data_IF_793549182703
#
_entry.id   IF_793549182703
#
_cell.length_a   1.000
_cell.length_b   1.000
_cell.length_c   1.000
_cell.angle_alpha   90.00
_cell.angle_beta   90.00
_cell.angle_gamma   90.00
#
_symmetry.space_group_name_H-M   'P 1'
#
loop_
_entity.id
_entity.type
_entity.pdbx_description
1 polymer ?
#
# COMPACT_ATOMS: atom_id res chain seq x y z
N UNK A 1 1.87 -11.61 -0.28
CA UNK A 1 1.81 -10.30 0.54
C UNK A 1 2.53 -11.00 2.00
N UNK A 2 2.99 -9.97 2.69
CA UNK A 2 3.57 -10.30 3.85
C UNK A 2 2.38 -10.16 5.11
N UNK A 3 2.10 -10.91 5.99
CA UNK A 3 0.67 -10.57 6.90
C UNK A 3 1.65 -9.45 8.15
N UNK A 4 0.85 -8.45 8.23
CA UNK A 4 1.07 -6.61 8.19
C UNK A 4 1.24 -6.76 9.68
N UNK A 5 0.10 -7.62 10.47
CA UNK A 5 -0.31 -8.27 11.88
C UNK A 5 1.60 -7.64 12.85
N UNK A 6 2.02 -7.39 13.52
CA UNK A 6 2.95 -7.72 14.82
C UNK A 6 2.67 -8.55 15.50
N UNK A 7 1.17 -8.61 16.18
CA UNK A 7 1.01 -10.08 16.83
C UNK A 7 1.08 -11.14 16.74
N UNK A 8 0.55 -11.41 15.58
CA UNK A 8 0.50 -12.77 14.84
C UNK A 8 1.91 -14.16 15.58
N UNK A 9 1.36 -14.97 15.97
CA UNK A 9 2.78 -15.85 16.00
C UNK A 9 3.33 -16.28 14.80
N UNK A 10 4.32 -17.14 14.67
CA UNK A 10 4.83 -17.83 13.61
C UNK A 10 3.79 -18.74 12.71
N UNK A 11 3.44 -19.55 13.77
CA UNK A 11 2.53 -20.91 13.13
C UNK A 11 0.85 -19.87 12.65
N UNK A 12 0.73 -18.77 13.21
CA UNK A 12 -0.43 -18.18 13.17
C UNK A 12 0.22 -17.66 11.04
N UNK A 13 1.39 -16.78 11.50
CA UNK A 13 1.52 -16.05 10.29
C UNK A 13 1.70 -17.44 8.88
N UNK A 14 2.44 -18.78 9.20
CA UNK A 14 2.69 -19.56 8.60
C UNK A 14 0.93 -19.67 7.37
N UNK A 15 -0.02 -20.55 8.83
CA UNK A 15 -1.13 -20.54 8.23
C UNK A 15 -1.91 -19.46 7.30
N UNK A 16 -1.76 -18.29 7.64
CA UNK A 16 -2.52 -17.48 6.75
C UNK A 16 -1.39 -17.74 5.08
N UNK A 17 -0.52 -17.83 4.97
CA UNK A 17 0.81 -17.91 4.01
C UNK A 17 0.21 -19.26 3.31
N UNK A 18 0.19 -19.84 3.92
CA UNK A 18 -0.20 -21.27 3.02
C UNK A 18 -1.92 -21.71 2.42
N UNK A 19 -2.63 -21.08 3.56
CA UNK A 19 -3.92 -20.56 2.96
C UNK A 19 -4.24 -19.77 2.31
N UNK A 20 -3.22 -18.77 1.77
CA UNK A 20 -3.70 -17.84 0.61
C UNK A 20 -3.06 -18.96 -0.63
N UNK A 21 -2.14 -19.58 -0.42
CA UNK A 21 -1.07 -20.35 -1.61
C UNK A 21 -2.29 -21.58 -2.24
N UNK A 22 -2.70 -21.81 -0.98
CA UNK A 22 -3.76 -22.84 -1.33
C UNK A 22 -5.21 -22.92 -1.94
N UNK A 23 -5.40 -21.66 -1.71
CA UNK A 23 -6.93 -20.36 -2.46
C UNK A 23 -6.63 -20.35 -4.41
N UNK A 24 -5.17 -19.19 -3.98
CA UNK A 24 -5.20 -18.92 -5.47
C UNK A 24 -4.64 -20.55 -5.73
N UNK A 25 -3.59 -21.38 -5.82
CA UNK A 25 -3.27 -23.03 -6.61
C UNK A 25 -4.54 -23.43 -6.96
N UNK A 26 -5.30 -24.09 -6.22
CA UNK A 26 -7.24 -24.39 -6.57
C UNK A 26 -7.62 -23.80 -7.24
N UNK A 27 -7.59 -22.61 -7.66
CA UNK A 27 -8.64 -21.70 -9.14
C UNK A 27 -7.36 -21.29 -9.97
N UNK A 28 -5.97 -21.93 -9.95
CA UNK A 28 -5.26 -21.23 -11.06
C UNK A 28 -4.97 -19.99 -11.43
N UNK A 29 -5.05 -19.41 -10.39
CA UNK A 29 -5.00 -17.75 -10.06
C UNK A 29 -3.89 -17.11 -10.62
N UNK A 30 -3.75 -16.29 -11.84
CA UNK A 30 -2.61 -15.18 -11.99
C UNK A 30 -2.77 -14.15 -12.34
N UNK A 31 -1.55 -13.47 -11.73
CA UNK A 31 -1.64 -11.58 -12.00
C UNK A 31 -1.09 -11.87 -10.32
N UNK A 32 -1.85 -10.24 -9.80
CA UNK A 32 -1.26 -9.85 -8.61
C UNK A 32 -2.65 -9.82 -7.50
N UNK A 33 -2.73 -10.36 -6.60
CA UNK A 33 -3.99 -10.18 -5.76
C UNK A 33 -3.73 -10.31 -4.37
N UNK A 34 -4.73 -9.61 -3.64
CA UNK A 34 -4.31 -9.92 -1.99
C UNK A 34 -5.65 -10.79 -1.21
N UNK A 35 -4.83 -11.83 -0.65
CA UNK A 35 -6.25 -12.64 0.44
C UNK A 35 -6.12 -12.17 1.94
N UNK A 36 -7.54 -12.14 2.48
CA UNK A 36 -7.31 -11.28 3.60
C UNK A 36 -8.22 -12.12 4.36
N UNK A 37 -7.71 -12.37 5.67
CA UNK A 37 -8.08 -13.31 6.69
C UNK A 37 -8.42 -12.38 8.45
N UNK A 38 -9.35 -13.26 8.98
CA UNK A 38 -9.21 -12.41 10.36
C UNK A 38 -8.81 -13.41 10.80
N UNK A 39 -8.03 -13.08 12.25
CA UNK A 39 -7.69 -14.08 13.44
C UNK A 39 -8.15 -13.65 14.57
N UNK A 40 -9.26 -14.51 14.99
CA UNK A 40 -10.06 -13.59 16.33
C UNK A 40 -9.02 -13.81 17.57
N UNK A 41 -9.73 -13.48 18.49
CA UNK A 41 -8.55 -13.49 20.20
C UNK A 41 -8.18 -15.16 20.24
N UNK A 42 -8.71 -15.91 20.12
CA UNK A 42 -8.60 -17.74 20.35
C UNK A 42 -8.02 -17.53 19.42
N UNK A 43 -7.14 -17.21 18.42
CA UNK A 43 -6.21 -17.79 17.11
C UNK A 43 -6.84 -18.26 16.71
N UNK A 44 -8.08 -18.42 15.90
CA UNK A 44 -9.16 -19.19 14.93
C UNK A 44 -8.48 -18.13 13.80
N UNK A 45 -8.14 -18.88 12.71
CA UNK A 45 -7.86 -17.67 11.33
C UNK A 45 -9.09 -18.47 10.38
N UNK A 46 -9.74 -17.33 10.03
CA UNK A 46 -10.96 -17.25 8.97
C UNK A 46 -10.64 -16.58 7.67
N UNK A 47 -10.91 -16.86 6.60
CA UNK A 47 -10.79 -16.69 5.63
C UNK A 47 -11.59 -15.70 5.26
N UNK A 48 -11.68 -13.95 4.81
CA UNK A 48 -12.29 -13.30 4.28
C UNK A 48 -12.62 -13.02 2.91
N UNK A 49 -11.91 -12.92 2.26
CA UNK A 49 -12.12 -12.34 0.88
C UNK A 49 -10.62 -12.44 -0.22
N UNK A 50 -10.74 -12.70 -1.53
CA UNK A 50 -10.02 -12.59 -2.33
C UNK A 50 -10.16 -11.01 -3.18
N UNK A 51 -8.96 -9.97 -2.98
CA UNK A 51 -9.13 -8.80 -4.02
C UNK A 51 -7.91 -9.27 -5.17
N UNK A 52 -8.49 -9.47 -6.15
CA UNK A 52 -7.97 -10.00 -7.27
C UNK A 52 -7.67 -8.92 -8.75
N UNK A 53 -7.19 -8.32 -7.39
CA UNK A 53 -6.37 -6.60 -8.47
C UNK A 53 -5.25 -6.47 -7.62
N UNK A 54 -4.42 -5.28 -8.03
CA UNK A 54 -3.67 -4.38 -7.25
C UNK A 54 -4.11 -3.52 -6.15
N UNK A 55 -3.76 -3.65 -4.90
CA UNK A 55 -4.66 -2.46 -3.92
C UNK A 55 -3.90 -1.43 -4.09
N UNK A 56 -4.28 -0.48 -3.38
CA UNK A 56 -3.77 1.18 -3.49
C UNK A 56 -2.41 1.32 -2.67
N UNK A 57 -2.21 0.08 -1.54
CA UNK A 57 -1.44 -0.18 -0.66
C UNK A 57 -0.17 -1.09 -1.04
N UNK A 58 -0.03 -1.76 -2.11
CA UNK A 58 0.98 -2.40 -2.56
C UNK A 58 2.37 -1.66 -2.28
N UNK A 59 2.18 -0.45 -2.01
CA UNK A 59 4.03 0.30 -2.30
C UNK A 59 4.12 0.15 -0.98
N UNK A 60 3.27 -0.39 0.09
CA UNK A 60 4.39 -0.87 1.68
C UNK A 60 5.04 -1.86 1.29
N UNK A 61 4.34 -2.97 0.86
CA UNK A 61 4.96 -4.50 0.55
C UNK A 61 6.24 -4.11 -0.74
N UNK A 62 5.92 -3.13 -1.52
CA UNK A 62 7.38 -2.96 -2.68
C UNK A 62 8.08 -2.30 -1.52
N UNK A 63 8.23 -1.89 -0.48
CA UNK A 63 9.07 -0.43 0.34
C UNK A 63 9.83 -1.77 0.65
N UNK A 64 9.05 -2.68 1.70
CA UNK A 64 10.05 -3.70 2.59
C UNK A 64 10.18 -5.19 1.43
N UNK A 65 10.18 -5.40 0.01
CA UNK A 65 10.45 -6.37 -0.42
C UNK A 65 11.95 -6.30 -1.40
N UNK A 66 11.54 -4.91 -1.74
CA UNK A 66 11.98 -4.51 -2.97
C UNK A 66 11.67 -5.00 -4.37
N UNK A 67 10.75 -5.81 -4.08
CA UNK A 67 9.87 -6.29 -5.43
C UNK A 67 8.80 -5.03 -6.01
N UNK A 68 8.97 -5.10 -7.72
CA UNK A 68 8.10 -3.98 -7.95
C UNK A 68 6.82 -4.78 -8.60
N UNK A 69 5.85 -4.65 -7.55
CA UNK A 69 4.43 -5.60 -7.88
C UNK A 69 3.96 -5.41 -9.12
N UNK A 70 4.04 -3.78 -9.57
CA UNK A 70 3.23 -3.50 -10.83
C UNK A 70 4.43 -3.96 -12.44
N UNK A 71 5.40 -4.17 -12.17
CA UNK A 71 6.66 -4.46 -13.03
C UNK A 71 6.22 -6.04 -13.47
N UNK A 72 6.13 -6.92 -11.81
CA UNK A 72 5.38 -8.18 -11.81
C UNK A 72 4.32 -8.54 -12.25
N UNK A 73 3.28 -7.93 -12.22
CA UNK A 73 1.77 -8.05 -13.05
C UNK A 73 1.74 -7.54 -14.47
N UNK A 74 2.87 -6.57 -14.93
CA UNK A 74 2.94 -6.45 -16.40
C UNK A 74 3.76 -7.91 -17.24
N UNK A 75 5.05 -8.20 -16.72
CA UNK A 75 5.69 -9.73 -16.84
C UNK A 75 4.44 -11.14 -16.90
N UNK A 76 3.42 -11.10 -15.91
CA UNK A 76 2.92 -11.96 -16.09
C UNK A 76 1.77 -12.25 -17.17
N UNK A 77 1.08 -10.75 -17.11
CA UNK A 77 0.38 -10.15 -18.72
C UNK A 77 0.76 -10.84 -19.50
N UNK A 78 2.32 -10.36 -19.27
CA UNK A 78 3.29 -11.08 -20.95
C UNK A 78 3.24 -12.01 -21.61
N UNK A 79 2.94 -12.85 -20.18
CA UNK A 79 3.31 -14.72 -19.81
C UNK A 79 4.39 -15.20 -19.59
N UNK A 80 5.39 -13.92 -19.39
CA UNK A 80 6.66 -14.17 -18.66
C UNK A 80 6.21 -15.01 -17.46
N UNK A 81 7.22 -15.37 -16.66
CA UNK A 81 7.63 -16.20 -14.82
C UNK A 81 7.67 -14.98 -14.00
N UNK A 82 7.26 -14.96 -13.27
CA UNK A 82 7.65 -13.96 -12.45
C UNK A 82 9.68 -13.79 -11.74
N UNK A 83 10.06 -12.53 -11.48
CA UNK A 83 11.29 -12.21 -11.49
C UNK A 83 12.30 -13.17 -10.47
N UNK A 84 11.77 -13.52 -9.64
CA UNK A 84 11.96 -13.97 -8.20
C UNK A 84 11.41 -16.05 -7.92
N UNK A 85 12.72 -16.44 -7.43
CA UNK A 85 12.01 -17.97 -7.21
C UNK A 85 11.92 -18.50 -5.31
N UNK A 86 12.28 -17.45 -4.95
CA UNK A 86 11.73 -17.48 -3.59
C UNK A 86 10.83 -16.68 -3.24
N UNK A 87 10.48 -17.09 -1.70
CA UNK A 87 9.39 -15.74 -0.91
C UNK A 87 10.74 -14.44 -0.75
N UNK A 88 10.19 -13.14 -0.93
CA UNK A 88 10.68 -12.23 -0.66
C UNK A 88 10.08 -12.17 0.73
N UNK A 89 11.61 -11.43 1.13
CA UNK A 89 12.24 -11.28 2.50
C UNK A 89 11.68 -9.79 3.31
N UNK A 90 11.08 -9.37 3.81
CA UNK A 90 10.70 -8.42 4.44
C UNK A 90 11.62 -7.64 5.55
N UNK A 91 12.45 -6.09 4.85
CA UNK A 91 13.41 -5.68 5.29
C UNK A 91 12.84 -4.62 6.00
N UNK A 92 12.93 -4.08 7.09
CA UNK A 92 12.55 -2.36 7.45
C UNK A 92 11.17 -2.75 7.99
N UNK A 93 10.89 -1.49 8.14
CA UNK A 93 9.12 -1.39 7.80
C UNK A 93 8.63 0.00 7.21
N UNK A 94 7.19 0.10 6.86
CA UNK A 94 6.89 1.30 5.66
C UNK A 94 5.58 1.34 6.61
N UNK A 95 5.22 2.62 5.99
CA UNK A 95 3.82 3.22 6.20
C UNK A 95 3.46 3.85 5.03
N UNK A 96 2.27 3.58 4.90
CA UNK A 96 1.27 4.27 3.54
C UNK A 96 0.50 5.16 4.63
N UNK A 97 0.91 6.83 3.68
CA UNK A 97 -0.37 7.37 4.11
C UNK A 97 -1.29 7.90 2.35
N UNK A 98 -2.51 7.78 2.47
CA UNK A 98 -3.64 7.92 1.41
C UNK A 98 -3.74 9.86 1.54
N UNK A 99 -2.78 10.79 0.49
CA UNK A 99 -3.43 11.75 0.88
C UNK A 99 -4.84 12.26 -0.16
N UNK A 100 -5.59 12.75 0.63
CA UNK A 100 -7.23 13.10 -0.24
C UNK A 100 -7.42 14.39 -0.29
N UNK A 101 -8.11 14.73 -1.39
CA UNK A 101 -8.74 16.29 -1.53
C UNK A 101 -10.34 16.15 -0.92
N UNK A 102 -10.36 17.04 0.71
CA UNK A 102 -11.10 16.31 1.76
C UNK A 102 -11.29 17.45 2.41
N UNK A 103 -12.40 18.01 2.45
CA UNK A 103 -12.65 18.78 3.55
C UNK A 103 -13.35 18.22 5.18
N UNK A 104 -11.76 18.96 6.09
CA UNK A 104 -12.64 18.02 7.45
C UNK A 104 -13.36 18.98 7.79
N UNK A 105 -13.40 19.86 7.68
CA UNK A 105 -14.60 20.46 8.50
C UNK A 105 -16.02 20.44 8.35
N UNK A 106 -16.15 19.57 6.99
CA UNK A 106 -17.61 19.22 6.25
C UNK A 106 -17.32 17.58 6.54
N UNK A 107 -16.88 17.15 7.38
CA UNK A 107 -17.24 15.66 7.66
C UNK A 107 -16.44 14.81 6.41
N UNK A 108 -14.84 15.18 6.05
CA UNK A 108 -14.59 14.72 4.84
C UNK A 108 -15.39 14.78 3.69
N UNK A 109 -16.05 15.57 3.48
CA UNK A 109 -16.86 15.87 1.89
C UNK A 109 -15.83 15.61 1.26
N UNK A 110 -15.65 15.58 -0.01
CA UNK A 110 -14.81 15.31 -1.09
C UNK A 110 -14.40 16.83 -1.53
N UNK A 111 -13.27 17.31 -1.81
CA UNK A 111 -13.21 18.99 -1.57
C UNK A 111 -12.87 18.66 -3.78
N UNK A 112 -13.43 18.52 -4.35
CA UNK A 112 -12.74 18.90 -6.12
C UNK A 112 -12.40 20.47 -5.95
N UNK A 113 -11.51 20.44 -6.97
CA UNK A 113 -10.62 21.61 -7.13
C UNK A 113 -9.59 21.90 -7.73
N UNK A 114 -9.16 23.03 -7.93
CA UNK A 114 -7.76 23.49 -8.64
C UNK A 114 -6.58 23.40 -7.77
N UNK A 115 -5.90 22.25 -7.69
CA UNK A 115 -4.11 22.18 -6.74
C UNK A 115 -3.53 23.49 -6.97
N UNK A 116 -3.50 24.63 -6.17
CA UNK A 116 -2.86 25.73 -6.36
C UNK A 116 -0.98 25.49 -6.29
N UNK A 117 -0.95 24.86 -5.15
CA UNK A 117 0.69 24.61 -4.48
C UNK A 117 0.29 22.80 -4.31
N UNK A 118 1.78 22.39 -4.88
CA UNK A 118 1.99 20.62 -4.23
C UNK A 118 3.13 20.38 -4.21
N UNK A 119 3.66 20.60 -2.95
CA UNK A 119 5.07 20.50 -2.55
C UNK A 119 4.99 19.33 -2.25
N UNK A 120 5.70 18.35 -2.77
CA UNK A 120 5.93 16.66 -1.93
C UNK A 120 7.13 16.64 -1.15
N UNK A 121 6.68 16.26 0.14
CA UNK A 121 8.44 16.27 0.94
C UNK A 121 9.26 14.82 0.21
N UNK A 122 10.54 15.23 0.40
CA UNK A 122 11.96 14.50 -0.29
C UNK A 122 12.77 13.71 0.96
N UNK A 123 13.68 13.31 0.69
CA UNK A 123 14.51 12.35 2.22
C UNK A 123 14.72 11.17 1.95
N UNK A 124 15.43 10.48 2.73
CA UNK A 124 15.82 9.04 3.01
C UNK A 124 15.12 8.21 3.40
N UNK A 125 14.32 7.18 2.84
CA UNK A 125 13.07 6.43 2.53
C UNK A 125 11.44 7.21 2.79
N UNK A 126 11.53 8.20 1.67
CA UNK A 126 10.34 8.80 1.34
C UNK A 126 10.23 9.16 0.04
N UNK A 127 9.32 7.94 -0.55
CA UNK A 127 8.73 7.85 -1.73
C UNK A 127 6.92 9.20 -2.15
N UNK A 128 6.72 9.62 -3.16
CA UNK A 128 5.67 10.32 -3.14
C UNK A 128 5.22 9.19 -4.91
N UNK A 129 3.78 9.10 -4.59
CA UNK A 129 3.23 8.36 -6.21
C UNK A 129 2.21 9.37 -6.37
N UNK A 130 2.31 9.96 -7.44
CA UNK A 130 1.18 11.33 -7.35
C UNK A 130 1.16 11.39 -8.96
N UNK A 131 -0.01 11.52 -9.44
CA UNK A 131 -0.47 11.96 -10.63
C UNK A 131 -0.80 13.46 -11.17
N UNK A 132 -0.70 14.20 -9.84
CA UNK A 132 -1.18 15.51 -9.71
C UNK A 132 0.32 16.73 -9.76
N UNK A 133 -0.29 17.57 -9.87
CA UNK A 133 0.81 18.84 -9.47
C UNK A 133 0.59 20.20 -9.40
N UNK A 134 0.73 21.36 -8.42
CA UNK A 134 0.52 22.73 -9.07
C UNK A 134 -0.17 22.77 -10.23
N UNK A 135 -1.52 23.26 -10.30
CA UNK A 135 -2.40 23.89 -11.48
C UNK A 135 -3.54 22.91 -11.70
N UNK A 136 -3.18 21.48 -11.61
CA UNK A 136 -4.39 20.65 -11.83
C UNK A 136 -5.33 20.45 -11.10
N UNK A 137 -6.24 20.01 -11.78
CA UNK A 137 -7.70 20.03 -11.22
C UNK A 137 -7.87 18.35 -11.25
N UNK A 138 -8.84 18.36 -9.71
CA UNK A 138 -9.32 17.21 -9.09
C UNK A 138 -10.93 17.12 -9.47
N UNK A 139 -10.94 16.49 -10.11
CA UNK A 139 -12.50 16.76 -10.88
C UNK A 139 -13.38 15.84 -9.53
N UNK A 140 -14.81 16.11 -9.63
CA UNK A 140 -15.72 15.16 -8.72
C UNK A 140 -16.44 14.13 -8.87
N UNK A 141 -15.86 13.66 -10.24
CA UNK A 141 -16.68 11.97 -10.61
C UNK A 141 -15.87 10.54 -10.18
N UNK A 142 -14.73 10.96 -9.16
CA UNK A 142 -13.87 10.14 -9.24
C UNK A 142 -13.39 10.35 -7.72
N UNK A 143 -12.70 9.24 -6.95
CA UNK A 143 -11.96 9.14 -5.73
C UNK A 143 -11.36 10.76 -5.23
N UNK A 144 -10.96 10.93 -4.51
CA UNK A 144 -10.74 12.42 -3.58
C UNK A 144 -9.06 11.81 -3.55
N UNK A 145 -8.34 10.49 -4.18
CA UNK A 145 -6.84 10.58 -3.97
C UNK A 145 -6.43 11.44 -4.98
N UNK A 146 -5.17 12.03 -4.19
CA UNK A 146 -4.50 12.75 -4.73
C UNK A 146 -2.91 12.55 -4.99
N UNK A 147 -2.48 11.90 -3.81
CA UNK A 147 -1.26 11.30 -3.22
C UNK A 147 -1.14 9.85 -2.44
N UNK A 148 0.51 9.14 -2.77
CA UNK A 148 0.53 8.25 -1.98
C UNK A 148 1.63 8.62 -0.79
N UNK A 149 1.91 8.55 0.38
CA UNK A 149 3.03 8.98 0.52
C UNK A 149 3.48 7.93 1.30
N UNK A 150 4.69 7.49 0.88
CA UNK A 150 5.06 5.78 0.95
C UNK A 150 6.05 6.29 1.76
N UNK A 151 6.80 5.53 3.50
CA UNK A 151 7.77 6.26 4.39
C UNK A 151 8.56 4.42 4.32
N UNK A 152 9.21 4.75 4.13
CA UNK A 152 10.66 3.27 4.36
C UNK A 152 11.41 3.39 5.53
N UNK A 153 11.49 3.01 6.97
CA UNK A 153 12.80 3.15 7.69
C UNK A 153 13.34 1.22 8.09
N UNK A 154 14.42 1.50 8.88
CA UNK A 154 14.96 0.00 8.91
C UNK A 154 14.17 -0.67 10.32
N UNK A 155 13.55 0.00 10.87
CA UNK A 155 12.72 0.12 12.34
C UNK A 155 11.08 0.46 12.36
N UNK A 156 10.25 0.37 12.79
CA UNK A 156 8.89 0.66 12.75
C UNK A 156 9.65 2.19 13.44
N UNK A 157 9.78 2.36 14.06
CA UNK A 157 10.00 3.56 15.36
C UNK A 157 11.31 4.89 14.01
N UNK A 158 11.73 4.40 13.52
CA UNK A 158 12.25 5.00 12.43
C UNK A 158 12.09 5.79 11.06
N UNK A 159 10.45 4.58 10.68
CA UNK A 159 9.71 4.73 9.69
C UNK A 159 8.86 5.70 10.12
N UNK A 160 8.31 5.32 11.49
CA UNK A 160 6.94 6.55 12.20
C UNK A 160 7.59 8.05 12.37
N UNK A 161 9.23 8.01 12.90
CA UNK A 161 9.86 9.24 12.92
C UNK A 161 9.52 10.29 11.82
N UNK A 162 10.20 9.28 10.65
CA UNK A 162 9.92 9.78 9.08
C UNK A 162 8.95 10.41 8.96
N UNK A 163 7.75 9.35 8.63
CA UNK A 163 6.39 9.36 8.44
C UNK A 163 5.91 11.36 9.37
N UNK A 164 5.82 11.45 10.24
CA UNK A 164 5.78 12.52 11.06
C UNK A 164 6.69 13.82 10.31
N UNK A 165 7.64 13.74 9.87
CA UNK A 165 8.31 14.89 9.33
C UNK A 165 7.81 15.06 8.32
N UNK A 166 7.83 14.05 7.05
CA UNK A 166 7.51 14.00 6.40
C UNK A 166 5.86 14.50 5.94
N UNK A 167 5.08 14.30 6.66
CA UNK A 167 3.66 14.70 6.37
C UNK A 167 3.73 16.34 6.90
N UNK A 168 4.63 16.89 7.92
CA UNK A 168 4.35 18.19 8.20
C UNK A 168 5.87 18.95 7.30
N UNK A 169 6.28 18.29 6.08
CA UNK A 169 6.78 19.07 5.34
C UNK A 169 5.56 18.69 3.68
N UNK A 170 5.15 18.10 3.49
CA UNK A 170 3.98 17.97 2.66
C UNK A 170 3.21 19.38 2.85
N UNK A 171 3.15 19.90 1.60
CA UNK A 171 2.25 21.61 1.36
C UNK A 171 1.42 21.08 0.23
N UNK A 172 -0.08 21.41 0.34
CA UNK A 172 -1.20 20.98 -0.75
C UNK A 172 -1.66 22.29 -0.27
N UNK A 173 -2.58 22.98 -1.48
CA UNK A 173 -3.48 24.21 -1.14
C UNK A 173 -3.83 24.16 -2.57
N UNK A 174 -5.35 24.63 -2.07
CA UNK A 174 -6.35 24.50 -3.25
C UNK A 174 -7.56 24.14 -3.29
N UNK A 175 -7.10 22.66 -2.25
CA UNK A 175 -8.46 21.47 -2.30
C UNK A 175 -8.40 21.00 -0.85
#
# INVERSE_FOLDING_TARGET
ALPISPDLTKEQRNGIIEGARAICSKVNYTGAGTVEFIVSEDGTISFLEVNTRVQVEHPVTEAVTGVDIIAEQLRIAAGEPISFTEDPHSTGHAFEFRINAEDILNGFAPCPGTIVSFEPPTGPGIRVDSAVRSGSIIPPYYDSLIAKLIVWGPTRDVALRRAKHALREFRIDGV
#
